data_IF_061425201654
#
_entry.id   IF_061425201654
#
_cell.length_a   1.000
_cell.length_b   1.000
_cell.length_c   1.000
_cell.angle_alpha   90.00
_cell.angle_beta   90.00
_cell.angle_gamma   90.00
#
_symmetry.space_group_name_H-M   'P 1'
#
loop_
_entity.id
_entity.type
_entity.pdbx_description
1 polymer ?
#
# COMPACT_ATOMS: atom_id res chain seq x y z
N UNK A 1 -30.57 -10.84 -10.47
CA UNK A 1 -30.55 -11.09 -10.53
C UNK A 1 -29.46 -12.48 -12.02
N UNK A 2 -29.78 -11.68 -13.14
CA UNK A 2 -28.69 -12.27 -14.10
C UNK A 2 -27.43 -11.98 -13.87
N UNK A 3 -26.87 -10.57 -13.39
CA UNK A 3 -25.34 -10.35 -12.90
C UNK A 3 -24.65 -11.12 -12.03
N UNK A 4 -26.22 -11.85 -10.56
CA UNK A 4 -25.61 -12.29 -9.56
C UNK A 4 -25.62 -13.60 -9.78
N UNK A 5 -26.21 -13.85 -10.65
CA UNK A 5 -26.10 -15.45 -11.26
C UNK A 5 -24.70 -15.72 -12.17
N UNK A 6 -24.58 -14.63 -12.73
CA UNK A 6 -22.68 -14.77 -13.45
C UNK A 6 -21.84 -14.45 -12.31
N UNK A 7 -21.85 -14.29 -11.51
CA UNK A 7 -20.77 -14.06 -10.50
C UNK A 7 -20.66 -15.01 -9.72
N UNK A 8 -21.65 -15.64 -9.17
CA UNK A 8 -21.76 -17.34 -8.47
C UNK A 8 -21.27 -18.36 -9.63
N UNK A 9 -21.65 -18.26 -10.71
CA UNK A 9 -21.26 -19.12 -11.57
C UNK A 9 -19.11 -19.36 -11.78
N UNK A 10 -19.21 -18.00 -12.20
CA UNK A 10 -17.56 -17.37 -11.74
C UNK A 10 -16.91 -17.91 -10.39
N UNK A 11 -17.41 -17.44 -9.19
CA UNK A 11 -16.92 -18.19 -8.18
C UNK A 11 -16.85 -19.36 -8.36
N UNK A 12 -17.80 -20.40 -8.32
CA UNK A 12 -18.28 -22.04 -8.98
C UNK A 12 -16.93 -22.43 -9.83
N UNK A 13 -16.49 -21.35 -10.69
CA UNK A 13 -15.30 -22.15 -11.88
C UNK A 13 -14.26 -21.53 -11.14
N UNK A 14 -14.01 -20.62 -10.01
CA UNK A 14 -12.79 -20.14 -9.44
C UNK A 14 -12.25 -21.85 -8.19
N UNK A 15 -13.97 -21.93 -7.40
CA UNK A 15 -13.68 -22.77 -6.87
C UNK A 15 -13.00 -24.62 -7.17
N UNK A 16 -13.68 -25.04 -8.35
CA UNK A 16 -13.09 -25.92 -9.42
C UNK A 16 -11.86 -25.48 -9.32
N UNK A 17 -11.34 -24.61 -10.06
CA UNK A 17 -9.74 -24.45 -10.63
C UNK A 17 -8.59 -24.52 -9.27
N UNK A 18 -9.38 -24.31 -8.53
CA UNK A 18 -8.44 -24.07 -7.26
C UNK A 18 -8.41 -25.90 -6.45
N UNK A 19 -9.53 -26.26 -6.50
CA UNK A 19 -9.44 -27.91 -6.11
C UNK A 19 -8.76 -28.66 -7.15
N UNK A 20 -8.81 -28.32 -7.96
CA UNK A 20 -7.97 -29.01 -9.07
C UNK A 20 -6.21 -28.65 -9.16
N UNK A 21 -6.29 -27.58 -8.48
CA UNK A 21 -5.10 -27.71 -8.09
C UNK A 21 -4.43 -27.32 -6.91
N UNK A 22 -3.22 -28.86 -6.70
CA UNK A 22 -2.50 -29.05 -5.15
C UNK A 22 -2.59 -27.88 -4.97
N UNK A 23 -2.95 -27.39 -3.57
CA UNK A 23 -2.62 -26.29 -2.42
C UNK A 23 -0.89 -26.57 -3.00
N UNK A 24 -0.10 -25.16 -2.92
CA UNK A 24 1.40 -25.58 -2.87
C UNK A 24 1.91 -25.82 -1.58
N UNK A 25 3.49 -26.74 -1.56
CA UNK A 25 3.77 -27.53 -0.36
C UNK A 25 4.85 -26.39 -0.01
N UNK A 26 4.57 -26.46 1.19
CA UNK A 26 5.85 -25.54 2.28
C UNK A 26 7.08 -26.03 1.81
N UNK A 27 7.81 -25.37 1.21
CA UNK A 27 8.81 -25.26 0.77
C UNK A 27 10.09 -24.69 2.38
N UNK A 28 10.40 -24.00 2.73
CA UNK A 28 10.57 -23.36 3.35
C UNK A 28 10.06 -22.65 4.83
N UNK A 29 10.50 -22.43 5.31
CA UNK A 29 10.47 -21.20 6.58
C UNK A 29 9.89 -19.99 6.01
N UNK A 30 8.52 -19.23 6.66
CA UNK A 30 8.71 -17.60 6.02
C UNK A 30 9.78 -16.86 6.86
N UNK A 31 10.23 -15.84 6.33
CA UNK A 31 11.24 -15.35 6.48
C UNK A 31 11.05 -14.12 7.26
N UNK A 32 11.77 -13.84 8.52
CA UNK A 32 10.98 -12.86 9.68
C UNK A 32 10.73 -11.44 8.83
N UNK A 33 11.39 -11.21 7.86
CA UNK A 33 10.67 -9.81 7.08
C UNK A 33 9.04 -9.53 6.66
N UNK A 34 9.23 -11.17 6.08
CA UNK A 34 8.07 -11.24 5.08
C UNK A 34 6.78 -11.71 6.62
N UNK A 35 6.83 -12.34 7.80
CA UNK A 35 6.35 -12.43 8.61
C UNK A 35 6.01 -10.84 9.11
N UNK A 36 6.61 -9.94 9.46
CA UNK A 36 7.02 -8.80 9.66
C UNK A 36 6.09 -7.70 9.08
N UNK A 37 6.11 -7.39 7.67
CA UNK A 37 5.44 -6.92 6.88
C UNK A 37 3.60 -7.50 6.70
N UNK A 38 3.45 -9.21 6.82
CA UNK A 38 2.55 -9.60 6.85
C UNK A 38 1.27 -9.04 8.09
N UNK A 39 2.01 -9.07 9.32
CA UNK A 39 1.56 -8.71 10.52
C UNK A 39 1.09 -6.60 10.24
N UNK A 40 1.99 -6.39 9.87
CA UNK A 40 1.92 -4.69 9.13
C UNK A 40 0.71 -4.45 8.50
N UNK A 41 0.46 -5.44 7.61
CA UNK A 41 -0.59 -4.89 6.60
C UNK A 41 -2.20 -6.14 6.64
N UNK A 42 -1.77 -6.44 7.66
CA UNK A 42 -3.15 -7.35 8.14
C UNK A 42 -4.47 -6.63 8.56
N UNK A 43 -3.76 -5.52 9.37
CA UNK A 43 -5.00 -4.66 9.77
C UNK A 43 -5.90 -4.16 8.85
N UNK A 44 -4.84 -3.74 7.73
CA UNK A 44 -4.92 -2.73 6.31
C UNK A 44 -6.12 -3.73 5.35
N UNK A 45 -5.89 -5.05 5.36
CA UNK A 45 -6.67 -5.61 4.09
C UNK A 45 -8.63 -6.16 4.64
N UNK A 46 -8.95 -5.14 3.58
CA UNK A 46 -10.07 -5.04 2.89
C UNK A 46 -11.38 -5.35 3.76
N UNK A 47 -11.26 -4.85 5.13
CA UNK A 47 -12.78 -5.51 5.77
C UNK A 47 -14.06 -4.86 5.07
N UNK A 48 -14.19 -3.98 5.25
CA UNK A 48 -15.56 -2.79 4.75
C UNK A 48 -15.71 -3.47 3.11
N UNK A 49 -14.82 -3.20 2.70
CA UNK A 49 -14.92 -3.55 0.97
C UNK A 49 -14.85 -4.74 0.76
N UNK A 50 -14.88 -6.06 1.31
CA UNK A 50 -15.21 -7.10 0.77
C UNK A 50 -16.33 -7.50 2.01
N UNK A 51 -17.16 -6.67 2.34
CA UNK A 51 -18.11 -7.14 3.17
C UNK A 51 -17.89 -8.14 4.70
N UNK A 52 -16.70 -7.87 5.18
CA UNK A 52 -16.83 -8.77 6.25
C UNK A 52 -17.22 -7.73 7.02
N UNK A 53 -17.99 -8.84 8.07
CA UNK A 53 -18.65 -8.44 9.10
C UNK A 53 -17.73 -7.83 10.32
N UNK A 54 -17.98 -7.29 11.24
CA UNK A 54 -16.91 -6.67 12.11
C UNK A 54 -17.02 -8.06 13.46
N UNK A 55 -18.29 -8.70 13.58
CA UNK A 55 -17.77 -9.79 14.39
C UNK A 55 -16.59 -11.61 13.44
N UNK A 56 -16.57 -11.39 12.17
CA UNK A 56 -15.94 -12.37 11.28
C UNK A 56 -14.98 -11.72 11.05
N UNK A 57 -14.17 -10.62 11.09
CA UNK A 57 -13.17 -9.64 11.23
C UNK A 57 -11.82 -10.53 11.81
N UNK A 58 -11.83 -10.33 12.79
CA UNK A 58 -11.02 -11.52 13.83
C UNK A 58 -10.65 -12.67 13.16
N UNK A 59 -11.21 -13.64 13.10
CA UNK A 59 -11.40 -14.71 12.26
C UNK A 59 -10.67 -14.56 10.99
N UNK A 60 -11.55 -13.90 10.11
CA UNK A 60 -10.85 -13.43 8.84
C UNK A 60 -9.40 -13.10 8.62
N UNK A 61 -8.91 -12.15 9.37
CA UNK A 61 -7.83 -11.62 9.32
C UNK A 61 -6.73 -12.78 10.18
N UNK A 62 -6.97 -14.06 11.03
CA UNK A 62 -6.41 -15.24 11.37
C UNK A 62 -6.51 -16.17 10.25
N UNK A 63 -7.90 -16.52 9.13
CA UNK A 63 -6.57 -16.77 7.69
C UNK A 63 -6.14 -16.51 6.78
N UNK A 64 -6.06 -15.01 6.83
CA UNK A 64 -5.33 -14.13 5.98
C UNK A 64 -3.78 -14.25 6.47
N UNK A 65 -3.28 -14.67 7.45
CA UNK A 65 -2.62 -15.19 7.82
C UNK A 65 -1.68 -16.21 7.58
N UNK A 66 -2.65 -17.02 7.78
CA UNK A 66 -2.15 -18.35 7.33
C UNK A 66 -2.23 -18.86 6.00
N UNK A 67 -2.81 -17.94 5.10
CA UNK A 67 -2.63 -18.02 3.62
C UNK A 67 -1.71 -17.03 3.13
N UNK A 68 -1.65 -16.12 3.69
CA UNK A 68 0.24 -15.07 3.38
C UNK A 68 0.82 -15.74 3.70
N UNK A 69 1.06 -16.58 4.59
CA UNK A 69 2.28 -17.58 5.25
C UNK A 69 2.40 -18.79 4.49
N UNK A 70 1.97 -19.29 4.30
CA UNK A 70 1.22 -20.59 3.19
C UNK A 70 2.04 -19.92 2.18
N UNK A 71 1.53 -19.01 1.51
CA UNK A 71 2.29 -18.36 0.18
C UNK A 71 3.74 -18.05 0.24
N UNK A 72 4.10 -17.87 1.28
CA UNK A 72 5.88 -17.18 1.44
C UNK A 72 6.37 -18.37 1.43
N UNK A 73 6.01 -19.62 2.12
CA UNK A 73 6.90 -20.81 2.18
C UNK A 73 6.81 -21.54 1.10
N UNK A 74 5.71 -21.49 0.74
CA UNK A 74 5.96 -22.00 -0.71
C UNK A 74 6.39 -21.31 -2.04
N UNK A 75 6.52 -19.88 -1.48
CA UNK A 75 7.33 -19.20 -3.17
C UNK A 75 8.51 -18.31 -2.04
N UNK A 76 9.52 -18.79 -1.25
CA UNK A 76 10.36 -18.21 -1.17
C UNK A 76 11.45 -17.19 -1.58
N UNK A 77 11.47 -17.26 -3.51
CA UNK A 77 11.96 -16.47 -4.05
C UNK A 77 10.99 -15.36 -4.37
N UNK A 78 10.15 -15.17 -3.78
CA UNK A 78 8.90 -14.29 -3.76
C UNK A 78 8.84 -13.33 -3.00
N UNK A 79 8.53 -14.05 -1.88
CA UNK A 79 8.19 -14.07 -0.21
C UNK A 79 6.63 -12.90 -0.47
N UNK A 80 7.39 -12.10 0.64
CA UNK A 80 5.86 -11.31 0.86
C UNK A 80 5.81 -10.15 -0.25
N UNK A 81 4.86 -9.82 -0.86
CA UNK A 81 4.76 -8.30 -1.42
C UNK A 81 3.55 -7.71 -1.62
N UNK A 82 4.21 -6.31 -1.07
CA UNK A 82 3.25 -5.66 -0.41
C UNK A 82 1.92 -5.51 -1.65
N UNK A 83 1.11 -5.36 -0.91
CA UNK A 83 -0.64 -5.43 -2.01
C UNK A 83 -1.25 -7.39 -1.92
N UNK A 84 -0.09 -7.95 -2.04
CA UNK A 84 -0.87 -9.17 -1.73
C UNK A 84 -1.53 -9.92 -0.71
N UNK A 85 -1.69 -9.20 0.43
CA UNK A 85 -2.40 -9.07 1.15
C UNK A 85 -3.83 -8.92 0.84
N UNK A 86 -4.52 -7.75 -0.13
CA UNK A 86 -5.86 -7.41 -0.33
C UNK A 86 -6.20 -8.59 -1.45
N UNK A 87 -5.02 -9.24 -1.97
CA UNK A 87 -5.79 -10.26 -3.50
C UNK A 87 -6.25 -11.73 -2.98
N UNK A 88 -5.50 -12.16 -1.26
CA UNK A 88 -5.46 -13.61 -0.04
C UNK A 88 -6.96 -12.89 0.30
N UNK A 89 -6.94 -11.52 0.55
CA UNK A 89 -8.24 -11.36 1.58
C UNK A 89 -9.84 -11.55 0.36
N UNK A 90 -8.97 -11.28 -0.80
CA UNK A 90 -10.43 -11.45 -1.73
C UNK A 90 -10.95 -12.60 -1.83
N UNK A 91 -9.47 -13.55 -1.90
CA UNK A 91 -9.43 -14.95 -2.42
C UNK A 91 -10.35 -15.62 -1.55
N UNK A 92 -10.12 -15.37 -0.10
CA UNK A 92 -10.60 -15.82 0.52
C UNK A 92 -12.29 -15.62 0.33
N UNK A 93 -12.47 -14.50 0.75
CA UNK A 93 -14.04 -14.42 0.42
C UNK A 93 -14.62 -14.79 -0.09
N UNK A 94 -14.03 -15.02 -1.80
CA UNK A 94 -14.66 -15.17 -2.68
C UNK A 94 -14.70 -16.84 -2.57
N UNK A 95 -14.07 -17.86 -1.78
CA UNK A 95 -13.61 -19.10 -1.34
C UNK A 95 -14.32 -19.86 -0.18
N UNK A 96 -15.32 -18.65 0.39
CA UNK A 96 -16.13 -19.17 1.41
C UNK A 96 -14.79 -19.74 3.05
N UNK A 97 -13.92 -18.49 2.46
CA UNK A 97 -12.94 -19.05 3.76
C UNK A 97 -12.11 -19.92 3.93
N UNK A 98 -12.51 -21.35 2.73
CA UNK A 98 -11.56 -21.84 2.74
C UNK A 98 -9.63 -21.60 2.38
N UNK A 99 -8.86 -21.84 3.15
CA UNK A 99 -7.80 -21.38 3.03
C UNK A 99 -7.12 -22.40 1.94
N UNK A 100 -7.20 -23.25 2.40
CA UNK A 100 -6.13 -24.31 1.12
C UNK A 100 -6.83 -23.53 0.20
N UNK A 101 -7.98 -23.68 -0.81
CA UNK A 101 -8.50 -23.01 -1.81
C UNK A 101 -8.02 -21.80 -2.52
N UNK A 102 -8.06 -20.75 -0.98
CA UNK A 102 -7.92 -19.89 -1.28
C UNK A 102 -6.05 -19.36 -1.65
N UNK A 103 -5.06 -20.24 -1.03
CA UNK A 103 -3.74 -20.83 -1.50
C UNK A 103 -3.66 -21.08 -3.12
N UNK A 104 -4.62 -22.04 -3.10
CA UNK A 104 -4.32 -22.27 -4.83
C UNK A 104 -4.54 -21.66 -5.67
N UNK A 105 -5.62 -20.70 -5.15
CA UNK A 105 -6.22 -19.40 -6.18
C UNK A 105 -4.84 -18.92 -6.47
N UNK A 106 -4.11 -18.18 -5.44
CA UNK A 106 -3.27 -17.57 -5.17
C UNK A 106 -2.30 -17.60 -6.32
N UNK A 107 -1.52 -18.78 -5.83
CA UNK A 107 -0.64 -19.83 -6.96
C UNK A 107 -1.42 -19.56 -8.83
N UNK A 108 -2.60 -20.02 -8.68
CA UNK A 108 -3.01 -20.09 -10.15
C UNK A 108 -2.81 -18.74 -10.68
N UNK A 109 -3.51 -17.82 -10.12
CA UNK A 109 -3.19 -16.32 -10.40
C UNK A 109 -1.95 -15.86 -10.75
N UNK A 110 -1.00 -16.34 -9.28
CA UNK A 110 0.87 -15.64 -10.34
C UNK A 110 1.24 -16.33 -11.01
N UNK A 111 1.26 -18.01 -11.69
CA UNK A 111 1.03 -18.94 -12.84
C UNK A 111 0.63 -18.25 -13.79
N UNK A 112 -0.42 -17.79 -13.95
CA UNK A 112 -0.89 -17.12 -15.19
C UNK A 112 -0.23 -15.64 -15.41
N UNK A 113 0.01 -14.68 -14.44
CA UNK A 113 0.27 -13.62 -14.43
C UNK A 113 2.16 -13.61 -15.34
N UNK A 114 2.14 -12.60 -15.81
CA UNK A 114 3.81 -12.22 -16.69
C UNK A 114 4.71 -12.29 -15.47
N UNK A 115 5.88 -12.72 -16.19
CA UNK A 115 6.80 -12.78 -14.89
C UNK A 115 7.20 -11.55 -14.39
N UNK A 116 7.82 -11.68 -13.62
CA UNK A 116 8.38 -10.77 -12.24
C UNK A 116 7.22 -9.61 -11.69
N UNK A 117 6.08 -9.79 -12.18
CA UNK A 117 4.79 -9.55 -11.54
C UNK A 117 4.79 -8.67 -10.04
N UNK A 118 5.42 -9.87 -9.73
CA UNK A 118 5.02 -9.53 -7.90
C UNK A 118 7.22 -9.61 -7.63
N UNK A 119 7.36 -9.28 -8.73
CA UNK A 119 8.95 -9.36 -8.01
C UNK A 119 9.18 -7.88 -7.13
N UNK A 120 10.20 -8.08 -6.45
CA UNK A 120 11.38 -6.72 -5.17
C UNK A 120 10.72 -5.79 -5.85
N UNK A 121 11.21 -5.72 -7.14
CA UNK A 121 11.41 -4.41 -8.33
C UNK A 121 10.14 -4.13 -9.10
N UNK A 122 8.97 -5.21 -8.70
CA UNK A 122 7.51 -4.70 -9.39
C UNK A 122 7.51 -4.88 -10.89
N UNK A 123 8.51 -5.54 -11.63
CA UNK A 123 8.93 -4.77 -13.33
C UNK A 123 8.28 -5.67 -13.78
N UNK A 124 7.56 -6.74 -13.85
CA UNK A 124 6.61 -7.40 -14.37
C UNK A 124 5.34 -6.58 -14.21
N UNK A 125 5.19 -5.91 -13.38
CA UNK A 125 3.86 -5.11 -12.98
C UNK A 125 3.80 -3.65 -13.96
N UNK A 126 5.26 -3.05 -13.26
CA UNK A 126 5.81 -1.88 -14.47
C UNK A 126 5.51 -2.40 -15.81
N UNK A 127 5.99 -3.32 -15.92
CA UNK A 127 5.57 -3.27 -17.53
C UNK A 127 4.37 -3.48 -18.12
N UNK A 128 3.44 -4.03 -17.32
CA UNK A 128 1.75 -3.77 -17.80
C UNK A 128 0.89 -2.60 -17.78
N UNK A 129 1.52 -2.01 -16.67
CA UNK A 129 1.20 -0.42 -16.57
C UNK A 129 1.78 0.51 -17.74
N UNK A 130 2.92 0.32 -18.35
CA UNK A 130 3.54 0.94 -19.48
C UNK A 130 2.70 0.15 -21.19
N UNK A 131 2.71 -0.90 -20.55
CA UNK A 131 1.89 -1.76 -22.03
C UNK A 131 0.11 -1.08 -22.33
N UNK A 132 -0.03 -0.70 -20.83
CA UNK A 132 -1.46 -0.32 -20.75
C UNK A 132 -1.59 1.11 -21.13
N UNK A 133 -0.60 2.04 -21.26
CA UNK A 133 -0.17 3.20 -21.60
C UNK A 133 -0.30 3.57 -22.74
N UNK A 134 0.74 2.69 -23.67
CA UNK A 134 0.83 2.48 -25.13
C UNK A 134 -0.37 2.03 -25.66
N UNK A 135 -0.81 0.93 -24.90
CA UNK A 135 -2.28 0.07 -26.44
C UNK A 135 -2.98 1.29 -26.04
N UNK A 136 -3.24 2.69 -25.14
CA UNK A 136 -3.89 3.50 -25.07
C UNK A 136 -4.35 4.68 -25.96
N UNK A 137 -2.56 4.83 -25.56
CA UNK A 137 -2.03 5.90 -26.39
C UNK A 137 -2.57 5.74 -27.72
N UNK A 138 -1.89 4.48 -28.45
CA UNK A 138 -2.54 3.95 -29.61
C UNK A 138 -4.36 4.18 -30.44
N UNK A 139 -4.94 3.76 -29.08
CA UNK A 139 -6.32 4.07 -29.26
C UNK A 139 -6.95 5.33 -29.07
N UNK A 140 -6.40 6.21 -28.48
CA UNK A 140 -6.64 7.47 -28.17
C UNK A 140 -5.56 8.42 -28.22
N UNK A 141 -4.80 9.02 -29.33
CA UNK A 141 -3.40 9.80 -29.69
C UNK A 141 -4.12 11.13 -29.32
N UNK A 142 -5.10 11.19 -29.74
CA UNK A 142 -5.39 13.13 -29.31
C UNK A 142 -6.08 13.37 -27.99
N UNK A 143 -6.33 12.35 -27.06
CA UNK A 143 -6.50 12.60 -25.68
C UNK A 143 -4.67 12.59 -25.09
N UNK A 144 -3.75 11.85 -25.14
CA UNK A 144 -2.46 12.22 -25.39
C UNK A 144 -1.65 13.10 -25.62
N UNK A 145 -2.01 14.39 -25.31
CA UNK A 145 -1.82 15.68 -25.95
C UNK A 145 -0.88 16.54 -24.80
N UNK A 146 -1.09 15.97 -23.25
CA UNK A 146 -0.56 16.55 -21.87
C UNK A 146 -0.12 15.27 -21.23
N UNK A 147 0.94 15.84 -20.36
CA UNK A 147 1.41 14.84 -19.38
C UNK A 147 0.78 14.04 -18.45
N UNK A 148 -0.48 14.96 -17.29
CA UNK A 148 -1.45 14.91 -16.88
C UNK A 148 -2.16 13.56 -17.08
N UNK A 149 -2.61 13.35 -18.20
CA UNK A 149 -3.47 12.29 -18.33
C UNK A 149 -2.65 10.64 -18.56
N UNK A 150 -1.39 10.96 -18.56
CA UNK A 150 -0.44 10.07 -19.05
C UNK A 150 0.21 9.61 -17.15
N UNK A 151 0.06 10.76 -16.49
CA UNK A 151 0.44 10.17 -15.31
C UNK A 151 -1.07 9.49 -14.42
N UNK A 152 -1.95 10.17 -14.62
CA UNK A 152 -3.54 10.10 -14.03
C UNK A 152 -3.26 8.50 -14.42
N UNK A 153 -3.71 8.16 -15.64
CA UNK A 153 -3.11 6.80 -16.19
C UNK A 153 -2.30 5.90 -15.59
N UNK A 154 -1.09 6.48 -15.18
CA UNK A 154 -0.28 5.48 -14.72
C UNK A 154 -0.24 4.99 -13.22
N UNK A 155 -0.90 6.08 -12.56
CA UNK A 155 -1.12 5.97 -10.90
C UNK A 155 -2.25 4.75 -10.86
N UNK A 156 -3.69 5.76 -11.65
CA UNK A 156 -4.50 4.43 -11.10
C UNK A 156 -4.17 3.09 -11.85
N UNK A 157 -3.70 2.94 -12.70
CA UNK A 157 -3.68 1.58 -14.04
C UNK A 157 -2.99 0.74 -12.90
N UNK A 158 -1.63 1.41 -12.09
CA UNK A 158 -0.69 0.64 -10.83
C UNK A 158 -1.86 0.21 -10.37
N UNK A 159 -2.70 0.75 -9.76
CA UNK A 159 -3.94 0.94 -8.75
C UNK A 159 -4.27 -0.40 -8.92
N UNK A 160 -4.95 -0.30 -10.07
CA UNK A 160 -5.86 -1.65 -10.64
C UNK A 160 -4.93 -2.80 -11.02
N UNK A 161 -3.73 -3.05 -11.85
CA UNK A 161 -2.80 -4.08 -12.23
C UNK A 161 -2.50 -4.47 -10.77
N UNK A 162 -1.86 -3.82 -9.80
CA UNK A 162 -0.89 -4.38 -8.95
C UNK A 162 -2.08 -5.06 -8.07
N UNK A 163 -3.13 -4.62 -7.50
CA UNK A 163 -4.04 -4.89 -7.00
C UNK A 163 -5.18 -6.50 -7.42
N UNK A 164 -4.98 -6.67 -8.69
CA UNK A 164 -6.03 -6.88 -9.69
C UNK A 164 -6.95 -6.92 -9.77
N UNK A 165 -7.18 -5.50 -9.55
CA UNK A 165 -8.79 -4.77 -9.55
C UNK A 165 -9.61 -4.62 -7.79
N UNK A 166 -8.74 -5.93 -7.35
CA UNK A 166 -8.79 -5.38 -5.56
C UNK A 166 -9.60 -4.09 -5.00
N UNK A 167 -10.63 -3.53 -4.74
CA UNK A 167 -10.76 -2.44 -3.86
C UNK A 167 -11.64 -1.21 -4.94
N UNK A 168 -10.81 -1.72 -6.76
CA UNK A 168 -12.14 -1.14 -7.55
C UNK A 168 -13.34 -1.84 -8.15
N UNK A 169 -13.25 -3.48 -7.76
CA UNK A 169 -14.62 -3.89 -8.61
C UNK A 169 -15.39 -4.83 -7.42
N UNK A 170 -16.64 -4.49 -7.37
CA UNK A 170 -17.29 -5.65 -6.61
C UNK A 170 -16.95 -7.36 -6.77
N UNK A 171 -17.23 -7.54 -5.90
CA UNK A 171 -16.83 -9.04 -5.71
C UNK A 171 -17.20 -10.14 -7.11
N UNK A 172 -18.51 -9.62 -7.37
CA UNK A 172 -18.94 -10.68 -8.30
C UNK A 172 -18.46 -10.19 -9.45
N UNK A 173 -17.99 -8.92 -9.91
CA UNK A 173 -17.36 -8.07 -11.01
C UNK A 173 -16.07 -9.18 -10.83
N UNK A 174 -14.98 -9.13 -9.09
CA UNK A 174 -13.75 -9.93 -9.30
C UNK A 174 -13.85 -11.15 -10.10
N UNK A 175 -14.72 -11.58 -8.97
CA UNK A 175 -14.74 -13.39 -9.42
C UNK A 175 -15.31 -13.76 -11.03
N UNK A 176 -15.66 -12.87 -12.07
CA UNK A 176 -15.65 -12.77 -13.41
C UNK A 176 -14.21 -12.82 -13.86
N UNK A 177 -14.16 -11.50 -13.96
CA UNK A 177 -12.17 -11.10 -14.19
C UNK A 177 -11.76 -12.19 -13.48
N UNK A 178 -11.19 -12.74 -12.67
CA UNK A 178 -10.34 -13.76 -12.31
C UNK A 178 -10.39 -15.20 -12.90
N UNK A 179 -12.11 -15.58 -12.93
CA UNK A 179 -12.34 -16.65 -13.77
C UNK A 179 -11.75 -16.55 -15.10
N UNK A 180 -12.32 -15.57 -15.87
CA UNK A 180 -11.47 -14.83 -17.79
C UNK A 180 -10.23 -15.20 -17.33
N UNK A 181 -9.30 -14.80 -16.30
CA UNK A 181 -8.10 -14.60 -16.54
C UNK A 181 -7.84 -16.16 -16.68
N UNK A 182 -7.95 -17.02 -15.87
CA UNK A 182 -7.14 -18.53 -15.49
C UNK A 182 -8.07 -19.47 -16.57
N UNK A 183 -9.18 -18.66 -17.50
CA UNK A 183 -9.88 -19.38 -18.41
C UNK A 183 -9.06 -19.50 -19.86
N UNK A 184 -8.53 -18.04 -20.24
CA UNK A 184 -8.06 -17.55 -21.54
C UNK A 184 -6.68 -18.67 -21.44
N UNK A 185 -6.81 -19.64 -22.15
CA UNK A 185 -6.10 -21.04 -22.98
C UNK A 185 -4.12 -20.43 -22.95
N UNK A 186 -3.26 -21.06 -22.62
CA UNK A 186 -1.65 -20.71 -22.53
C UNK A 186 -1.49 -20.46 -23.85
N UNK A 187 -2.29 -20.97 -24.87
CA UNK A 187 -1.46 -20.80 -26.34
C UNK A 187 -0.78 -19.94 -26.93
N UNK A 188 -0.68 -18.61 -26.18
CA UNK A 188 0.51 -17.59 -26.77
C UNK A 188 1.11 -16.95 -25.84
N UNK A 189 1.44 -17.47 -24.16
CA UNK A 189 1.90 -16.38 -23.41
C UNK A 189 1.08 -15.66 -21.93
N UNK A 190 1.02 -15.21 -21.28
CA UNK A 190 0.07 -14.55 -20.65
C UNK A 190 -0.90 -14.00 -20.89
N UNK A 191 -2.03 -13.98 -20.55
CA UNK A 191 -3.94 -13.57 -20.64
C UNK A 191 -3.45 -12.08 -20.88
N UNK A 192 -3.97 -11.30 -21.89
CA UNK A 192 -4.70 -9.80 -21.78
C UNK A 192 -5.46 -9.23 -20.75
N UNK A 193 -6.47 -10.02 -20.13
CA UNK A 193 -7.42 -9.85 -20.02
C UNK A 193 -7.79 -8.65 -18.88
N UNK A 194 -6.75 -8.71 -18.11
CA UNK A 194 -6.36 -7.15 -17.24
C UNK A 194 -6.28 -6.24 -17.91
N UNK A 195 -5.16 -6.10 -18.69
CA UNK A 195 -5.12 -5.27 -19.91
C UNK A 195 -6.01 -5.07 -20.29
N UNK A 196 -7.16 -5.50 -21.35
CA UNK A 196 -8.58 -5.50 -21.79
C UNK A 196 -9.24 -5.02 -21.11
N UNK A 197 -9.43 -5.22 -19.53
CA UNK A 197 -10.54 -4.49 -18.69
C UNK A 197 -9.79 -3.36 -18.63
N UNK A 198 -8.28 -3.12 -18.17
CA UNK A 198 -7.87 -1.27 -17.77
C UNK A 198 -8.48 -0.30 -19.03
N UNK A 199 -8.09 -1.07 -20.09
CA UNK A 199 -8.18 -0.48 -21.48
C UNK A 199 -9.62 0.01 -21.83
N UNK A 200 -10.83 -0.95 -21.19
CA UNK A 200 -12.47 -0.76 -21.24
C UNK A 200 -12.66 0.29 -20.46
N UNK A 201 -11.85 0.23 -19.20
CA UNK A 201 -12.26 1.02 -18.21
C UNK A 201 -11.96 2.70 -18.54
N UNK A 202 -10.41 2.94 -19.01
CA UNK A 202 -10.44 3.71 -19.48
C UNK A 202 -11.37 4.66 -20.95
N UNK A 203 -11.61 3.59 -21.81
CA UNK A 203 -12.47 4.14 -22.75
C UNK A 203 -14.06 4.45 -22.23
N UNK A 204 -13.90 3.27 -21.30
CA UNK A 204 -15.80 4.13 -20.96
C UNK A 204 -15.53 5.38 -20.19
N UNK A 205 -14.43 6.02 -19.66
CA UNK A 205 -13.87 7.36 -19.18
C UNK A 205 -13.84 8.25 -20.42
N UNK A 206 -13.00 7.94 -21.44
CA UNK A 206 -12.82 8.57 -22.75
C UNK A 206 -13.27 10.42 -23.30
N UNK A 207 -15.22 10.54 -22.60
CA UNK A 207 -16.06 11.41 -22.91
C UNK A 207 -15.39 12.81 -21.81
N UNK A 208 -15.54 11.89 -20.34
CA UNK A 208 -14.89 12.84 -19.02
C UNK A 208 -13.64 13.30 -19.17
N UNK A 209 -12.78 12.27 -19.76
CA UNK A 209 -11.28 12.57 -19.90
C UNK A 209 -11.20 13.76 -20.68
N UNK A 210 -12.02 13.29 -22.10
CA UNK A 210 -11.67 14.59 -22.80
C UNK A 210 -12.27 16.11 -22.48
N UNK A 211 -13.38 16.05 -21.90
CA UNK A 211 -13.90 17.26 -21.41
C UNK A 211 -13.22 17.90 -20.23
N UNK A 212 -12.62 17.15 -19.58
CA UNK A 212 -11.44 17.25 -18.17
C UNK A 212 -10.88 18.10 -19.13
N UNK A 213 -9.96 17.88 -20.29
CA UNK A 213 -8.57 18.29 -20.87
C UNK A 213 -8.75 19.08 -21.66
N UNK A 214 -10.05 19.79 -21.94
CA UNK A 214 -10.38 20.92 -22.84
C UNK A 214 -10.94 21.77 -21.72
N UNK A 215 -11.16 21.42 -19.92
CA UNK A 215 -11.97 22.40 -19.30
C UNK A 215 -10.27 23.64 -19.04
N UNK A 216 -11.00 24.66 -18.71
CA UNK A 216 -9.96 25.90 -18.05
C UNK A 216 -9.00 25.32 -17.09
N UNK A 217 -8.29 26.06 -16.70
CA UNK A 217 -7.38 25.62 -15.34
C UNK A 217 -7.61 26.10 -13.83
N UNK A 218 -8.88 26.76 -14.11
CA UNK A 218 -9.47 27.24 -13.11
C UNK A 218 -10.38 26.33 -12.79
N UNK A 219 -11.27 25.38 -13.26
CA UNK A 219 -12.16 24.42 -13.16
C UNK A 219 -11.95 23.15 -12.18
N UNK A 220 -12.26 23.32 -10.98
CA UNK A 220 -12.32 22.40 -9.73
C UNK A 220 -13.23 21.03 -10.00
N UNK A 221 -13.55 21.04 -11.20
CA UNK A 221 -14.40 19.49 -11.42
C UNK A 221 -13.29 18.76 -12.64
N UNK A 222 -12.32 19.80 -13.28
CA UNK A 222 -11.55 18.92 -14.34
C UNK A 222 -10.45 18.29 -13.46
N UNK A 223 -10.70 16.91 -12.70
CA UNK A 223 -9.94 15.86 -12.40
C UNK A 223 -9.29 14.88 -13.12
N UNK A 224 -8.55 14.87 -14.18
CA UNK A 224 -8.47 13.79 -14.62
C UNK A 224 -8.07 12.87 -13.79
N UNK A 225 -7.17 12.81 -13.06
CA UNK A 225 -6.97 11.42 -12.01
C UNK A 225 -8.00 11.41 -11.25
N UNK A 226 -8.96 11.84 -11.13
CA UNK A 226 -10.04 11.78 -10.21
C UNK A 226 -10.99 11.05 -11.22
N UNK A 227 -11.36 11.07 -12.62
CA UNK A 227 -12.32 10.65 -13.46
C UNK A 227 -11.30 9.15 -13.75
N UNK A 228 -10.46 9.10 -14.14
CA UNK A 228 -9.68 7.70 -14.28
C UNK A 228 -9.51 6.70 -13.37
N UNK A 229 -9.45 7.10 -11.39
CA UNK A 229 -9.05 6.22 -10.65
C UNK A 229 -10.65 5.43 -10.57
N UNK A 230 -12.27 6.61 -10.69
CA UNK A 230 -13.24 6.41 -10.35
C UNK A 230 -13.99 5.83 -11.91
N UNK A 231 -13.24 5.01 -12.99
CA UNK A 231 -13.87 4.71 -14.24
C UNK A 231 -14.45 2.94 -13.76
N UNK A 232 -13.59 2.50 -12.80
CA UNK A 232 -14.30 1.29 -12.25
C UNK A 232 -15.66 1.33 -11.48
N UNK A 233 -15.95 2.48 -10.79
CA UNK A 233 -16.71 3.09 -10.20
C UNK A 233 -18.37 2.50 -10.54
N UNK A 234 -18.86 1.16 -9.70
CA UNK A 234 -20.51 1.10 -9.73
C UNK A 234 -20.41 -0.27 -11.14
N UNK A 235 -19.32 -0.09 -11.56
CA UNK A 235 -19.29 -1.55 -13.09
C UNK A 235 -20.11 -2.54 -12.29
N UNK A 236 -21.37 -2.98 -12.79
CA UNK A 236 -22.04 -4.42 -12.73
C UNK A 236 -21.33 -5.54 -13.52
N UNK A 237 -21.44 -6.93 -13.00
CA UNK A 237 -21.10 -7.63 -13.58
C UNK A 237 -21.29 -7.98 -15.02
N UNK A 238 -22.69 -7.91 -15.53
CA UNK A 238 -23.00 -7.74 -16.90
C UNK A 238 -22.24 -6.67 -17.59
N UNK A 239 -22.34 -5.27 -17.18
CA UNK A 239 -21.53 -4.64 -17.24
C UNK A 239 -19.76 -5.52 -18.19
N UNK A 240 -19.63 -5.48 -17.27
CA UNK A 240 -18.03 -6.02 -17.46
C UNK A 240 -18.12 -7.11 -18.21
N UNK A 241 -18.81 -7.68 -18.48
CA UNK A 241 -18.59 -8.96 -19.34
C UNK A 241 -19.22 -8.38 -20.77
N UNK A 242 -19.60 -7.29 -20.71
CA UNK A 242 -19.65 -6.31 -21.83
C UNK A 242 -18.31 -6.13 -22.63
N UNK A 243 -17.63 -5.17 -21.33
CA UNK A 243 -16.86 -4.90 -21.93
C UNK A 243 -15.38 -5.29 -22.09
N UNK A 244 -15.22 -7.04 -21.53
CA UNK A 244 -14.65 -7.60 -21.61
C UNK A 244 -14.75 -8.24 -23.08
N UNK A 245 -16.47 -8.39 -23.76
CA UNK A 245 -16.44 -9.09 -25.04
C UNK A 245 -16.27 -8.19 -25.92
N UNK A 246 -16.47 -6.31 -26.07
CA UNK A 246 -16.37 -5.67 -26.95
C UNK A 246 -15.33 -5.26 -27.44
N UNK A 247 -13.94 -5.44 -26.14
CA UNK A 247 -12.64 -4.59 -26.21
C UNK A 247 -11.65 -5.79 -26.80
N UNK A 248 -11.76 -5.33 -27.81
CA UNK A 248 -11.02 -6.22 -28.77
C UNK A 248 -9.28 -5.73 -28.80
N UNK A 249 -8.72 -6.99 -28.05
CA UNK A 249 -7.41 -6.41 -27.55
C UNK A 249 -6.36 -7.88 -27.76
N UNK A 250 -5.94 -8.13 -28.69
CA UNK A 250 -5.71 -9.42 -30.19
C UNK A 250 -4.22 -9.83 -29.29
N UNK A 251 -4.02 -11.24 -28.60
CA UNK A 251 -2.88 -11.84 -28.63
C UNK A 251 -1.27 -11.14 -28.85
N UNK A 252 -1.79 -10.95 -30.63
CA UNK A 252 -0.40 -10.45 -30.55
C UNK A 252 -0.26 -8.75 -30.12
N UNK A 253 -1.19 -8.38 -30.00
CA UNK A 253 -1.06 -6.39 -30.06
C UNK A 253 -0.34 -6.83 -28.58
N UNK A 254 -1.09 -7.37 -27.49
CA UNK A 254 -0.47 -7.79 -26.37
C UNK A 254 0.68 -7.90 -26.17
N UNK A 255 1.57 -8.80 -26.73
CA UNK A 255 2.82 -9.26 -26.72
C UNK A 255 3.65 -8.01 -27.33
N UNK A 256 3.17 -7.23 -28.51
CA UNK A 256 4.18 -6.03 -29.05
C UNK A 256 4.10 -5.30 -27.79
N UNK A 257 2.90 -4.68 -27.06
CA UNK A 257 2.98 -3.61 -26.13
C UNK A 257 3.98 -4.14 -25.31
N UNK A 258 3.75 -5.34 -24.34
CA UNK A 258 4.85 -5.95 -23.32
C UNK A 258 6.00 -5.73 -23.59
N UNK A 259 6.63 -6.33 -24.87
CA UNK A 259 7.86 -6.16 -25.30
C UNK A 259 8.32 -5.21 -25.31
N UNK A 260 7.73 -3.60 -25.81
CA UNK A 260 8.31 -2.66 -26.18
C UNK A 260 8.05 -1.89 -24.62
N UNK A 261 7.33 -2.21 -23.85
CA UNK A 261 7.27 -1.57 -22.53
C UNK A 261 8.68 -2.23 -21.43
N UNK A 262 8.90 -3.70 -21.81
CA UNK A 262 10.26 -4.32 -21.46
C UNK A 262 10.67 -3.94 -21.55
N UNK A 263 11.52 -3.38 -22.57
CA UNK A 263 12.63 -2.35 -23.41
C UNK A 263 12.43 -0.96 -22.48
N UNK A 264 11.59 -0.41 -22.36
CA UNK A 264 11.28 0.34 -21.78
C UNK A 264 12.00 0.64 -20.22
N UNK A 265 10.84 -0.31 -19.78
CA UNK A 265 11.16 -0.21 -18.01
C UNK A 265 12.77 -0.61 -17.74
N UNK A 266 13.43 -1.90 -18.48
CA UNK A 266 14.83 -2.50 -17.85
C UNK A 266 15.65 -1.15 -18.09
N UNK A 267 15.37 -0.24 -19.44
CA UNK A 267 16.43 0.80 -19.58
C UNK A 267 16.38 1.90 -18.35
N UNK A 268 14.68 2.44 -18.04
CA UNK A 268 14.65 3.29 -16.68
C UNK A 268 15.26 1.98 -15.11
N UNK A 269 15.51 1.25 -15.32
CA UNK A 269 16.52 0.22 -13.96
C UNK A 269 17.50 0.44 -13.77
N UNK A 270 18.18 0.26 -15.47
CA UNK A 270 19.76 0.54 -15.94
C UNK A 270 19.78 1.74 -15.44
N UNK A 271 19.37 2.60 -15.64
CA UNK A 271 19.58 4.13 -15.24
C UNK A 271 19.30 4.47 -13.71
N UNK A 272 18.48 4.19 -13.38
CA UNK A 272 18.22 4.21 -11.71
C UNK A 272 19.46 3.25 -11.02
N UNK A 273 20.02 2.39 -11.45
CA UNK A 273 21.19 1.46 -10.65
C UNK A 273 22.62 2.68 -11.02
N UNK A 274 22.51 2.84 -12.08
CA UNK A 274 23.61 3.52 -12.35
C UNK A 274 23.84 5.13 -11.99
N UNK A 275 21.99 5.69 -11.68
CA UNK A 275 22.43 6.66 -10.68
C UNK A 275 23.02 6.67 -9.35
N UNK A 276 22.46 5.32 -8.64
CA UNK A 276 22.93 4.64 -7.53
C UNK A 276 24.44 4.36 -7.30
N UNK A 277 24.52 3.43 -8.43
CA UNK A 277 26.05 3.78 -8.39
C UNK A 277 27.31 4.89 -8.36
N UNK A 278 26.82 5.77 -9.04
CA UNK A 278 27.21 7.15 -9.00
C UNK A 278 27.42 7.77 -7.56
N UNK A 279 26.48 7.84 -7.15
CA UNK A 279 25.87 8.24 -5.71
C UNK A 279 26.33 7.67 -4.68
N UNK A 280 26.68 6.42 -4.75
CA UNK A 280 28.07 5.69 -4.33
C UNK A 280 29.18 5.44 -4.15
N UNK A 281 29.72 5.80 -5.17
CA UNK A 281 31.49 6.47 -5.33
C UNK A 281 31.36 7.54 -5.03
N UNK A 282 30.60 8.46 -5.44
CA UNK A 282 31.15 10.01 -4.73
C UNK A 282 30.86 10.12 -3.27
N UNK A 283 30.12 9.33 -2.61
CA UNK A 283 30.02 9.08 -1.53
C UNK A 283 31.17 9.04 -1.21
N UNK A 284 32.23 7.48 -1.00
CA UNK A 284 32.98 6.65 -1.40
C UNK A 284 34.08 7.61 -1.09
N UNK A 285 34.43 8.66 -2.67
CA UNK A 285 35.30 9.57 -2.80
C UNK A 285 34.99 11.04 -1.46
N UNK A 286 34.14 11.28 -1.13
CA UNK A 286 34.20 12.85 -0.14
C UNK A 286 34.32 11.73 1.41
N UNK A 287 34.40 10.65 1.52
CA UNK A 287 34.70 9.98 2.97
C UNK A 287 36.09 10.31 3.29
N UNK A 288 37.40 9.64 2.17
CA UNK A 288 39.11 10.12 2.35
C UNK A 288 39.05 11.89 2.31
N UNK A 289 38.37 12.52 1.55
CA UNK A 289 38.81 14.14 2.03
C UNK A 289 38.05 14.93 3.14
N UNK A 290 37.22 13.95 3.63
CA UNK A 290 36.29 14.69 4.99
C UNK A 290 37.59 14.15 6.00
N UNK A 291 38.05 12.94 6.34
CA UNK A 291 39.23 12.09 6.62
C UNK A 291 40.58 12.87 6.74
N UNK A 292 40.90 13.39 5.53
CA UNK A 292 41.59 14.50 5.39
C UNK A 292 41.47 16.19 5.99
N UNK A 293 40.73 16.39 6.49
CA UNK A 293 39.77 17.58 7.43
C UNK A 293 40.88 17.57 8.21
N UNK A 294 42.64 17.90 8.31
CA UNK A 294 43.29 18.53 9.55
C UNK A 294 42.50 19.08 10.63
N UNK A 295 43.03 18.37 11.92
CA UNK A 295 42.34 18.71 13.02
C UNK A 295 42.56 20.43 13.13
N UNK A 296 41.45 21.23 12.37
CA UNK A 296 41.47 22.85 13.70
C UNK A 296 41.22 23.23 14.40
N UNK A 297 42.00 23.43 15.22
CA UNK A 297 41.54 23.94 16.93
C UNK A 297 40.42 24.67 16.42
N UNK A 298 39.06 23.93 17.41
CA UNK A 298 37.79 24.88 17.31
C UNK A 298 37.73 25.99 18.29
N UNK A 299 37.98 27.16 17.60
CA UNK A 299 37.56 28.74 17.80
C UNK A 299 35.68 28.76 18.32
N UNK A 300 35.64 29.30 19.36
CA UNK A 300 34.11 29.69 19.32
C UNK A 300 33.64 30.61 18.71
N UNK A 301 32.41 30.18 18.10
CA UNK A 301 32.22 31.60 17.09
C UNK A 301 31.51 32.75 18.07
N UNK A 302 32.01 34.19 17.68
CA UNK A 302 32.14 35.20 18.86
C UNK A 302 30.48 35.63 19.28
N UNK A 303 30.01 36.00 19.84
CA UNK A 303 28.79 36.59 20.38
C UNK A 303 27.79 37.26 19.28
N UNK A 304 28.17 37.62 18.29
CA UNK A 304 27.42 38.77 17.40
C UNK A 304 26.51 37.71 16.68
N UNK A 305 26.65 36.84 16.45
CA UNK A 305 25.75 35.58 15.79
C UNK A 305 24.53 35.14 16.43
N UNK A 306 24.28 35.30 17.82
CA UNK A 306 23.44 35.11 18.23
C UNK A 306 22.05 36.33 18.27
N UNK A 307 22.71 37.30 18.09
CA UNK A 307 22.20 38.75 18.15
C UNK A 307 21.54 38.97 17.02
N UNK A 308 22.45 38.64 15.59
CA UNK A 308 21.45 38.81 14.31
C UNK A 308 20.44 38.04 14.43
N UNK A 309 20.60 36.57 14.88
CA UNK A 309 19.36 35.69 14.50
C UNK A 309 17.97 36.13 15.47
N UNK A 310 18.27 36.48 17.07
CA UNK A 310 16.91 37.44 17.29
C UNK A 310 17.14 38.62 16.67
N UNK A 311 16.97 39.58 16.10
CA UNK A 311 16.88 40.93 15.33
C UNK A 311 15.97 40.53 14.37
N UNK A 312 16.62 39.32 13.64
CA UNK A 312 15.82 38.73 12.67
C UNK A 312 14.24 37.77 12.51
N UNK A 313 14.15 37.62 13.93
CA UNK A 313 13.11 37.14 14.06
C UNK A 313 12.25 38.08 15.02
N UNK A 314 12.56 39.48 15.53
CA UNK A 314 11.83 40.39 15.57
C UNK A 314 11.58 41.50 14.49
N UNK A 315 11.90 41.66 13.59
CA UNK A 315 11.41 41.60 12.62
C UNK A 315 10.56 40.80 11.71
N UNK A 316 10.74 39.66 11.97
CA UNK A 316 9.09 38.75 11.01
C UNK A 316 8.16 39.02 11.89
N UNK A 317 8.27 39.20 13.05
CA UNK A 317 6.83 39.30 14.28
C UNK A 317 6.22 40.99 13.70
N UNK A 318 7.39 41.85 13.47
CA UNK A 318 6.71 43.21 13.06
C UNK A 318 5.89 43.24 11.85
N UNK A 319 6.51 42.09 10.59
CA UNK A 319 5.60 42.07 9.24
C UNK A 319 4.43 41.60 9.98
N UNK A 320 4.55 40.28 10.67
CA UNK A 320 3.09 39.64 10.82
C UNK A 320 2.18 40.80 11.55
N UNK A 321 2.65 41.35 12.40
CA UNK A 321 1.69 42.60 13.15
C UNK A 321 0.90 43.36 11.90
N UNK A 322 2.35 43.71 10.87
CA UNK A 322 1.43 45.35 9.80
C UNK A 322 0.35 44.06 9.16
N UNK A 323 0.36 42.91 9.06
CA UNK A 323 -0.60 42.64 7.24
C UNK A 323 -1.40 42.18 8.14
N UNK A 324 -2.10 41.56 9.23
CA UNK A 324 -3.35 41.05 10.25
C UNK A 324 -4.10 41.72 10.78
N UNK A 325 -4.09 42.84 11.83
CA UNK A 325 -4.62 43.40 12.41
C UNK A 325 -4.67 43.01 13.59
N UNK A 326 -5.61 43.85 14.86
CA UNK A 326 -4.94 43.44 15.75
C UNK A 326 -6.22 42.80 17.10
N UNK A 327 -7.17 42.11 15.88
CA UNK A 327 -7.95 41.09 16.69
C UNK A 327 -8.12 39.45 16.66
N UNK A 328 -6.45 38.93 16.58
CA UNK A 328 -6.32 37.13 16.46
C UNK A 328 -5.06 37.26 17.10
N UNK A 329 -4.31 37.59 18.14
CA UNK A 329 -3.18 37.60 18.18
C UNK A 329 -2.81 36.38 19.54
N UNK A 330 -3.63 35.78 20.11
CA UNK A 330 -3.05 34.73 20.99
C UNK A 330 -2.51 33.49 20.60
N UNK A 331 -3.27 33.28 19.77
CA UNK A 331 -2.76 31.49 18.71
C UNK A 331 -1.50 31.98 18.05
N UNK A 332 -1.12 32.68 17.65
CA UNK A 332 0.63 32.87 16.92
C UNK A 332 1.42 33.58 18.39
N UNK A 333 1.16 34.05 19.28
CA UNK A 333 2.13 34.11 20.11
C UNK A 333 2.70 32.58 20.64
N UNK A 334 1.96 31.83 20.83
CA UNK A 334 2.52 30.34 21.25
C UNK A 334 2.65 29.41 20.37
N UNK A 335 3.07 29.46 19.28
CA UNK A 335 3.46 28.59 17.78
C UNK A 335 4.39 29.50 18.15
N UNK A 336 5.03 30.79 18.17
CA UNK A 336 6.28 31.20 18.41
C UNK A 336 6.92 31.36 19.12
N UNK A 337 6.52 30.71 20.18
CA UNK A 337 7.09 30.61 22.18
C UNK A 337 7.91 29.29 21.95
N UNK A 338 6.31 28.69 21.15
CA UNK A 338 7.15 27.11 21.38
C UNK A 338 8.00 27.05 20.30
N UNK A 339 8.66 27.28 19.13
CA UNK A 339 9.17 27.80 18.42
C UNK A 339 10.79 27.49 18.67
N UNK A 340 10.46 29.07 19.43
CA UNK A 340 11.65 29.71 20.37
C UNK A 340 12.22 28.63 20.95
N UNK A 341 11.39 28.73 21.70
CA UNK A 341 11.74 27.53 23.49
C UNK A 341 12.52 25.77 22.71
N UNK A 342 12.11 25.50 21.55
CA UNK A 342 13.02 24.12 20.64
C UNK A 342 14.32 24.88 20.24
N UNK A 343 14.31 25.84 19.92
CA UNK A 343 15.54 26.28 19.10
C UNK A 343 16.49 26.42 20.35
N UNK A 344 15.88 27.27 21.62
CA UNK A 344 16.91 27.60 22.52
C UNK A 344 17.17 25.83 23.38
N UNK A 345 16.16 25.02 23.26
CA UNK A 345 16.55 23.64 23.75
C UNK A 345 17.38 22.59 22.46
N UNK A 346 17.67 22.84 21.39
CA UNK A 346 18.50 22.59 20.26
C UNK A 346 19.94 22.98 20.54
N UNK A 347 20.08 24.35 21.02
CA UNK A 347 21.19 24.88 20.86
C UNK A 347 21.61 24.49 22.37
N UNK A 348 20.70 24.45 23.38
CA UNK A 348 21.48 23.49 24.98
C UNK A 348 21.79 22.40 24.69
N UNK A 349 20.88 21.47 23.90
CA UNK A 349 21.33 20.32 23.57
C UNK A 349 22.88 19.22 22.99
N UNK A 350 22.73 20.04 22.13
CA UNK A 350 24.46 20.05 21.41
C UNK A 350 25.20 20.33 22.49
N UNK A 351 25.38 21.17 23.73
CA UNK A 351 26.45 20.76 24.58
C UNK A 351 26.28 19.38 25.83
N UNK A 352 25.04 18.69 25.94
CA UNK A 352 24.60 17.91 26.47
C UNK A 352 24.74 16.34 26.69
N UNK A 353 25.35 16.58 24.62
CA UNK A 353 25.73 14.94 24.36
C UNK A 353 27.16 14.78 24.53
N UNK A 354 27.57 15.00 25.88
CA UNK A 354 29.44 14.87 26.15
C UNK A 354 29.44 14.09 27.87
N UNK A 355 28.16 13.84 28.27
CA UNK A 355 28.13 12.86 29.63
C UNK A 355 26.72 11.98 30.15
N UNK A 356 26.88 11.01 30.02
CA UNK A 356 25.57 10.09 29.50
C UNK A 356 25.49 9.90 30.92
N UNK A 357 26.02 9.69 32.42
CA UNK A 357 26.00 9.59 33.68
C UNK A 357 24.71 10.81 34.93
N UNK A 358 24.23 11.83 34.53
CA UNK A 358 23.39 12.64 34.91
C UNK A 358 22.08 12.63 34.82
N UNK A 359 21.88 12.00 34.38
CA UNK A 359 20.44 11.63 33.98
C UNK A 359 19.13 10.56 35.07
N UNK A 360 19.97 9.80 35.92
CA UNK A 360 19.90 8.70 36.79
C UNK A 360 19.12 9.49 38.53
N UNK A 361 19.48 10.65 38.79
CA UNK A 361 19.50 11.01 39.76
C UNK A 361 18.30 12.65 40.10
N UNK A 362 17.56 12.58 38.99
CA UNK A 362 16.76 14.09 38.84
C UNK A 362 15.09 13.23 39.29
N UNK A 363 14.60 12.29 38.93
CA UNK A 363 13.49 11.80 39.71
C UNK A 363 13.19 10.45 40.56
N UNK A 364 13.57 10.67 41.92
CA UNK A 364 13.47 10.49 43.24
C UNK A 364 13.26 11.69 44.35
N UNK A 365 11.88 12.31 44.36
CA UNK A 365 11.80 11.78 46.04
C UNK A 365 11.29 11.29 47.22
N UNK A 366 12.45 10.93 47.35
CA UNK A 366 11.73 9.68 48.87
C UNK A 366 10.84 10.94 49.87
N UNK A 367 10.48 9.83 50.61
CA UNK A 367 9.30 9.94 51.24
C UNK A 367 9.73 11.05 52.44
N UNK A 368 8.68 11.53 53.88
CA UNK A 368 8.91 11.00 54.90
C UNK A 368 7.37 10.47 55.23
N UNK A 369 7.87 9.62 56.67
CA UNK A 369 6.74 9.05 57.40
C UNK A 369 5.38 9.06 58.05
N UNK A 370 4.99 8.48 58.15
CA UNK A 370 3.95 8.16 59.27
C UNK A 370 3.53 7.02 59.48
N UNK A 371 3.50 6.18 60.62
CA UNK A 371 2.97 4.36 61.07
C UNK A 371 1.22 4.92 61.00
N UNK A 372 0.66 3.58 60.64
CA UNK A 372 0.22 2.88 61.80
C UNK A 372 -0.42 1.75 60.89
N UNK A 373 -0.36 0.44 62.12
CA UNK A 373 -1.13 -0.91 62.38
C UNK A 373 -1.04 -1.67 61.08
N UNK A 374 -0.74 -3.08 61.06
CA UNK A 374 -1.64 -4.39 60.87
C UNK A 374 -2.44 -4.51 61.63
N UNK A 375 -2.88 -5.65 61.04
CA UNK A 375 -2.53 -6.86 61.65
C UNK A 375 -3.39 -8.73 60.86
N UNK A 376 -2.53 -8.98 60.14
CA UNK A 376 -2.87 -10.47 59.81
C UNK A 376 -3.97 -11.25 59.69
N UNK A 377 -3.95 -11.79 58.57
CA UNK A 377 -4.11 -13.51 58.72
C UNK A 377 -5.76 -14.08 58.69
N UNK A 378 -5.89 -15.49 58.22
CA UNK A 378 -5.52 -16.51 57.11
C UNK A 378 -6.81 -16.98 56.33
N UNK A 379 -6.51 -17.82 56.07
CA UNK A 379 -7.47 -19.39 55.24
C UNK A 379 -8.46 -19.03 54.54
N UNK A 380 -8.73 -19.96 53.59
CA UNK A 380 -9.00 -21.14 53.35
C UNK A 380 -9.45 -22.36 52.10
N UNK A 381 -8.69 -23.28 51.96
CA UNK A 381 -8.57 -24.03 50.65
C UNK A 381 -10.60 -24.80 51.29
N UNK A 382 -10.69 -25.32 50.09
CA UNK A 382 -12.13 -26.15 49.83
C UNK A 382 -13.03 -26.09 48.60
N UNK A 383 -13.26 -26.80 47.95
CA UNK A 383 -13.71 -28.03 47.20
C UNK A 383 -14.47 -28.40 45.81
N UNK A 384 -14.50 -29.40 45.47
CA UNK A 384 -15.31 -29.58 44.19
C UNK A 384 -16.67 -29.73 44.61
N UNK A 385 -17.56 -29.57 43.72
CA UNK A 385 -19.26 -30.09 43.82
C UNK A 385 -19.29 -30.26 42.46
N UNK A 386 -19.76 -31.71 41.62
CA UNK A 386 -19.98 -31.90 40.27
C UNK A 386 -21.60 -31.67 40.53
N UNK A 387 -22.15 -31.28 39.61
CA UNK A 387 -23.64 -31.91 39.03
C UNK A 387 -24.02 -31.62 37.64
N UNK A 388 -24.24 -32.85 36.80
CA UNK A 388 -24.75 -33.12 35.44
C UNK A 388 -26.87 -32.91 36.20
N UNK A 389 -26.88 -32.18 35.47
CA UNK A 389 -28.37 -32.11 34.74
C UNK A 389 -28.75 -31.75 33.56
N UNK A 390 -28.91 -33.04 33.08
CA UNK A 390 -30.00 -32.70 31.69
C UNK A 390 -31.18 -32.61 31.91
N UNK A 391 -32.07 -31.96 31.01
CA UNK A 391 -33.43 -31.45 31.07
C UNK A 391 -34.08 -30.97 29.83
N UNK A 392 -34.43 -32.00 28.31
CA UNK A 392 -35.12 -31.49 27.55
C UNK A 392 -35.90 -30.83 27.32
N UNK A 393 -35.64 -30.46 25.95
CA UNK A 393 -36.87 -30.10 24.77
C UNK A 393 -38.09 -29.82 25.51
N UNK A 394 -38.91 -28.72 24.42
CA UNK A 394 -39.99 -28.84 23.83
C UNK A 394 -41.55 -28.26 24.93
N UNK A 395 -41.98 -27.82 23.79
CA UNK A 395 -42.58 -27.25 22.75
C UNK A 395 -42.07 -25.89 21.97
#
# INVERSE_FOLDING_TARGET
MAGEAAGAAAVETLRRLAAQHAPPRAVERVRAEDAESIELDLHRAGREELGVSAESAASHRQSLRRVLHGWCEAHPHVGYVQGLNCIAAAALVLLDHREDDACALLDLLHERLPADWYSHSLRGARVEVEALLRLYEARRPELFTCGELRLAVHVAGSGWLLSLFVGSLALDCLALLWAALLSDAVHAGPPGTNLRLALALLRRADAEIGASLLAEVDDAQANTFGIVSRAADGLAADELQRLLREEELPPGEVAEARALARVQVEAEDDAKAARRRERQQASKRKSPLAAVKVALPRVAPPRRCVAFAAAAALALLAIAALVHGAAEWVDWLLVLGLGLAAALTCVSSRRTARNPLLFGRLLSPGMPTSEVAAPSTPHVEASRVDRSISLHQLP
#
